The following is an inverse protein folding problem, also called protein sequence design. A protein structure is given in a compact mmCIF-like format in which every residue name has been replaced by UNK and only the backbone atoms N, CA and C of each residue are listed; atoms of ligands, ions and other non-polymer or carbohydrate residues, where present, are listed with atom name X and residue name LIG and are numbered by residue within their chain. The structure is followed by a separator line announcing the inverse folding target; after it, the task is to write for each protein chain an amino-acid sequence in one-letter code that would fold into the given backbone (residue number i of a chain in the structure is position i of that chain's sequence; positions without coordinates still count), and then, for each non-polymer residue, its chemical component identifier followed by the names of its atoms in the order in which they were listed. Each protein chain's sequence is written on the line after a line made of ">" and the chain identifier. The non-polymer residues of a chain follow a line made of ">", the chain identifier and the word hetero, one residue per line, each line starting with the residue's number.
data_IF_435764208990
#
_entry.id   IF_435764208990
#
_cell.length_a   1.000
_cell.length_b   1.000
_cell.length_c   1.000
_cell.angle_alpha   90.00
_cell.angle_beta   90.00
_cell.angle_gamma   90.00
#
_symmetry.space_group_name_H-M   'P 1'
#
loop_
_entity.id
_entity.type
_entity.pdbx_description
1 polymer ?
#
# COMPACT_ATOMS: atom_id res chain seq x y z
N UNK A 1 -7.41 2.56 12.25
CA UNK A 1 -6.86 3.17 11.28
C UNK A 1 -5.71 2.50 10.82
N UNK A 2 -5.46 1.38 9.87
CA UNK A 2 -3.93 0.92 9.80
C UNK A 2 -2.76 1.81 8.93
N UNK A 3 -1.67 1.63 9.69
CA UNK A 3 -0.52 2.35 8.99
C UNK A 3 0.09 1.01 7.99
N UNK A 4 1.04 1.61 6.98
CA UNK A 4 1.53 1.30 6.09
C UNK A 4 2.67 -0.15 6.37
N UNK A 5 3.06 -0.19 7.91
CA UNK A 5 3.65 -0.98 8.83
C UNK A 5 3.02 -2.04 9.10
N UNK A 6 1.79 -2.37 9.72
CA UNK A 6 0.40 -2.76 9.49
C UNK A 6 0.08 -3.68 8.54
N UNK A 7 0.51 -3.13 6.91
CA UNK A 7 0.51 -4.16 6.37
C UNK A 7 1.66 -4.68 5.57
N UNK A 8 2.56 -4.73 6.41
CA UNK A 8 4.04 -5.66 5.99
C UNK A 8 5.25 -4.81 5.18
N UNK A 9 4.39 -3.19 4.85
CA UNK A 9 4.98 -2.73 4.06
C UNK A 9 6.48 -2.01 4.89
N UNK A 10 8.05 -2.10 4.64
CA UNK A 10 9.25 -2.05 5.03
C UNK A 10 9.32 -0.83 6.19
N UNK A 11 9.53 -0.28 6.97
CA UNK A 11 9.44 0.84 7.58
C UNK A 11 10.13 2.27 6.74
N UNK A 12 11.34 1.65 6.39
CA UNK A 12 11.57 2.63 5.14
C UNK A 12 10.68 2.83 4.29
N UNK A 13 10.10 2.45 4.22
CA UNK A 13 9.44 2.97 2.77
C UNK A 13 8.03 3.66 3.49
N UNK A 14 7.62 3.45 4.81
CA UNK A 14 6.27 3.84 5.29
C UNK A 14 6.75 5.25 5.58
N UNK A 15 8.43 5.67 6.22
CA UNK A 15 8.42 6.53 6.52
C UNK A 15 8.97 7.65 5.46
N UNK A 16 9.42 7.28 4.41
CA UNK A 16 9.08 8.32 3.27
C UNK A 16 8.02 8.47 2.86
N UNK A 17 6.86 7.42 2.65
CA UNK A 17 5.34 8.00 2.43
C UNK A 17 4.67 8.71 3.25
N UNK A 18 4.84 8.80 4.81
CA UNK A 18 4.40 9.72 5.72
C UNK A 18 5.22 11.04 5.41
N UNK A 19 6.79 11.34 5.27
CA UNK A 19 7.36 12.29 4.91
C UNK A 19 6.42 13.32 3.58
N UNK A 20 6.04 12.37 3.21
CA UNK A 20 4.94 12.86 1.70
C UNK A 20 3.36 13.25 1.81
N UNK A 21 2.96 13.44 3.15
CA UNK A 21 1.99 13.22 3.50
C UNK A 21 1.07 11.73 3.70
N UNK A 22 1.36 10.86 3.11
CA UNK A 22 0.85 9.75 3.10
C UNK A 22 1.23 8.71 3.84
N UNK A 23 0.45 9.08 5.25
CA UNK A 23 0.39 8.70 6.39
C UNK A 23 -0.23 7.15 6.52
N UNK A 24 -1.69 7.18 5.83
CA UNK A 24 -2.42 6.33 6.21
C UNK A 24 -2.98 5.23 4.33
N UNK A 25 -2.98 4.02 4.53
CA UNK A 25 -3.33 3.38 3.13
C UNK A 25 -5.20 3.62 3.14
N UNK A 26 -5.20 3.78 1.71
CA UNK A 26 -6.52 3.39 1.01
C UNK A 26 -7.12 2.32 0.99
N UNK A 27 -8.27 2.12 1.07
CA UNK A 27 -8.82 0.42 1.02
C UNK A 27 -8.10 -0.26 -0.59
N UNK A 28 -7.47 -0.11 -1.35
CA UNK A 28 -7.28 -0.68 -2.24
C UNK A 28 -5.96 -1.05 -2.15
N UNK A 29 -5.09 -0.40 -1.20
CA UNK A 29 -3.50 -0.71 -0.19
C UNK A 29 -3.99 -1.68 0.40
N UNK A 30 -4.91 -1.62 1.61
CA UNK A 30 -4.88 -2.47 2.80
C UNK A 30 -5.51 -4.02 1.88
N UNK A 31 -6.37 -3.55 0.81
CA UNK A 31 -6.62 -5.18 0.26
C UNK A 31 -5.37 -5.63 -0.26
N UNK A 32 -4.48 -5.20 -1.55
CA UNK A 32 -3.29 -6.11 -2.10
C UNK A 32 -2.14 -5.51 -1.54
N UNK A 33 -1.80 -4.97 -0.50
CA UNK A 33 -0.44 -4.84 0.13
C UNK A 33 -0.09 -6.11 0.97
N UNK A 34 -0.89 -7.00 1.49
CA UNK A 34 -0.24 -8.10 2.44
C UNK A 34 -0.09 -9.65 1.33
N UNK A 35 -1.01 -9.35 0.20
CA UNK A 35 -1.11 -10.44 -0.31
C UNK A 35 0.07 -10.52 -1.72
N UNK A 36 0.13 -8.90 -1.94
CA UNK A 36 1.66 -8.58 -2.89
C UNK A 36 3.08 -8.78 -2.45
N UNK A 37 2.87 -8.48 -1.06
CA UNK A 37 4.48 -8.83 -0.46
C UNK A 37 4.47 -10.12 0.07
N UNK A 38 3.48 -10.96 0.17
CA UNK A 38 4.07 -12.34 -0.04
C UNK A 38 4.42 -12.59 -0.94
N UNK A 39 3.87 -12.37 -2.10
CA UNK A 39 4.58 -12.72 -3.86
C UNK A 39 3.53 -13.43 -4.03
N UNK A 40 2.26 -13.17 -3.64
CA UNK A 40 0.93 -13.72 -4.65
C UNK A 40 0.66 -12.82 -5.57
N UNK A 41 0.20 -13.81 -6.54
CA UNK A 41 -0.44 -12.78 -7.94
C UNK A 41 -1.81 -11.81 -7.46
N UNK A 42 -1.89 -10.50 -7.48
CA UNK A 42 -3.02 -9.82 -6.83
C UNK A 42 -3.33 -9.24 -8.17
N UNK A 43 -4.68 -9.00 -8.42
CA UNK A 43 -5.44 -8.19 -9.62
C UNK A 43 -6.60 -7.23 -8.88
N UNK A 44 -6.06 -6.11 -8.83
CA UNK A 44 -6.86 -4.95 -8.16
C UNK A 44 -7.59 -4.01 -9.51
N UNK A 45 -8.96 -4.13 -9.02
CA UNK A 45 -9.91 -2.99 -9.90
C UNK A 45 -10.20 -1.69 -8.89
N UNK A 46 -10.08 -0.61 -8.97
CA UNK A 46 -10.20 0.54 -8.42
C UNK A 46 -10.38 1.48 -9.43
N UNK A 47 -11.03 2.96 -9.09
CA UNK A 47 -11.16 3.85 -9.81
C UNK A 47 -9.79 4.79 -9.89
N UNK A 48 -9.75 5.90 -10.42
CA UNK A 48 -8.19 6.64 -10.52
C UNK A 48 -8.71 7.65 -9.59
N UNK A 49 -7.17 7.58 -8.73
CA UNK A 49 -7.19 8.44 -7.66
C UNK A 49 -7.19 7.51 -6.41
N UNK A 50 -7.50 6.46 -6.51
CA UNK A 50 -7.91 5.73 -5.43
C UNK A 50 -6.43 5.32 -5.00
N UNK A 51 -5.28 5.39 -5.19
CA UNK A 51 -4.33 5.30 -4.90
C UNK A 51 -3.75 3.75 -5.02
N UNK A 52 -3.74 3.07 -6.08
CA UNK A 52 -3.86 1.97 -6.77
C UNK A 52 -1.95 2.09 -7.38
N UNK A 53 -1.39 3.28 -7.71
CA UNK A 53 -0.28 3.21 -8.59
C UNK A 53 0.45 3.13 -7.18
N UNK A 54 0.97 3.25 -6.08
CA UNK A 54 1.11 3.00 -4.45
C UNK A 54 1.38 1.89 -4.39
N UNK A 55 -0.02 1.04 -4.45
CA UNK A 55 -0.37 -0.12 -4.09
C UNK A 55 0.68 -1.16 -4.74
N UNK A 56 0.75 -0.84 -5.87
CA UNK A 56 1.53 -1.85 -6.82
C UNK A 56 3.28 -1.48 -7.24
N UNK A 57 3.56 -0.64 -6.71
CA UNK A 57 4.85 0.06 -6.64
C UNK A 57 5.56 -0.35 -5.78
N UNK A 58 4.80 -0.63 -4.50
CA UNK A 58 5.58 -1.11 -3.15
C UNK A 58 5.70 -2.81 -3.01
N UNK A 59 4.70 -3.19 -3.98
CA UNK A 59 5.05 -5.18 -3.80
C UNK A 59 5.94 -5.67 -4.90
#
# INVERSE_FOLDING_TARGET
>A
MKSFVDLGVPAKFAEKLSARGIASPFEIQEAALPDGLAGNDVCGKAPTGSGKTIAFGLV
#
